data_IF_293836924715
#
_entry.id   IF_293836924715
#
_cell.length_a   1.000
_cell.length_b   1.000
_cell.length_c   1.000
_cell.angle_alpha   90.00
_cell.angle_beta   90.00
_cell.angle_gamma   90.00
#
_symmetry.space_group_name_H-M   'P 1'
#
loop_
_entity.id
_entity.type
_entity.pdbx_description
1 polymer ?
#
# COMPACT_ATOMS: atom_id res chain seq x y z
N UNK A 1 21.93 -12.50 72.98
CA UNK A 1 22.52 -11.11 71.88
C UNK A 1 22.89 -11.48 70.57
N UNK A 2 23.74 -12.11 70.30
CA UNK A 2 24.01 -12.49 68.96
C UNK A 2 23.42 -12.80 68.10
N UNK A 3 21.93 -13.08 68.08
CA UNK A 3 20.96 -13.41 66.87
C UNK A 3 20.11 -12.03 66.67
N UNK A 4 19.91 -11.40 67.14
CA UNK A 4 19.58 -9.73 66.44
C UNK A 4 20.18 -9.65 65.40
N UNK A 5 21.82 -8.98 65.94
CA UNK A 5 22.67 -8.74 65.33
C UNK A 5 22.47 -9.06 63.79
N UNK A 6 22.41 -10.42 63.94
CA UNK A 6 22.62 -11.32 62.54
C UNK A 6 21.26 -11.27 61.64
N UNK A 7 20.33 -11.27 62.56
CA UNK A 7 18.81 -10.66 61.60
C UNK A 7 18.46 -9.69 61.16
N UNK A 8 19.19 -8.71 61.40
CA UNK A 8 19.49 -7.18 61.22
C UNK A 8 20.28 -6.99 60.20
N UNK A 9 21.55 -7.45 60.29
CA UNK A 9 22.28 -7.85 59.04
C UNK A 9 21.93 -8.25 57.74
N UNK A 10 21.33 -9.38 57.34
CA UNK A 10 20.55 -9.97 56.67
C UNK A 10 19.47 -9.11 55.93
N UNK A 11 18.41 -8.48 56.74
CA UNK A 11 17.41 -7.54 56.26
C UNK A 11 18.18 -6.56 55.38
N UNK A 12 18.60 -6.42 56.07
CA UNK A 12 19.97 -5.02 55.18
C UNK A 12 20.47 -4.97 54.19
N UNK A 13 21.05 -6.41 54.18
CA UNK A 13 21.48 -6.79 52.50
C UNK A 13 20.48 -7.40 51.81
N UNK A 14 19.51 -7.85 52.14
CA UNK A 14 18.07 -7.87 51.18
C UNK A 14 17.38 -6.43 51.01
N UNK A 15 17.75 -5.94 51.53
CA UNK A 15 16.89 -4.62 51.17
C UNK A 15 18.09 -3.67 50.20
N UNK A 16 19.16 -3.77 50.48
CA UNK A 16 19.97 -3.29 49.28
C UNK A 16 20.29 -3.97 47.55
N UNK A 17 20.08 -5.41 48.02
CA UNK A 17 19.98 -5.79 46.77
C UNK A 17 18.40 -5.82 46.14
N UNK A 18 17.41 -5.77 47.05
CA UNK A 18 15.89 -4.95 46.02
C UNK A 18 16.35 -4.10 45.44
N UNK A 19 16.85 -2.95 46.30
CA UNK A 19 17.02 -1.18 45.95
C UNK A 19 17.76 -1.10 44.22
N UNK A 20 18.70 -1.58 44.42
CA UNK A 20 19.99 -2.31 43.61
C UNK A 20 19.18 -2.71 42.10
N UNK A 21 18.44 -3.49 42.43
CA UNK A 21 17.65 -4.73 41.34
C UNK A 21 16.71 -3.79 40.54
N UNK A 22 16.01 -3.12 41.77
CA UNK A 22 14.71 -2.06 41.26
C UNK A 22 15.93 -0.91 40.39
N UNK A 23 16.62 -0.26 40.77
CA UNK A 23 17.68 0.78 40.27
C UNK A 23 18.54 -0.04 38.86
N UNK A 24 18.02 -1.10 38.51
CA UNK A 24 18.93 -1.79 37.51
C UNK A 24 18.13 -1.90 36.43
N UNK A 25 16.36 -1.77 37.19
CA UNK A 25 15.35 -2.17 36.05
C UNK A 25 14.71 -0.93 35.39
N UNK A 26 14.90 0.53 36.59
CA UNK A 26 15.16 1.93 36.10
C UNK A 26 15.48 2.29 35.06
N UNK A 27 17.19 1.90 34.99
CA UNK A 27 17.70 2.76 34.33
C UNK A 27 18.21 1.88 32.92
N UNK A 28 17.98 0.45 33.49
CA UNK A 28 18.18 -0.24 31.89
C UNK A 28 16.87 0.07 30.64
N UNK A 29 16.17 0.31 30.71
CA UNK A 29 15.72 0.92 29.33
C UNK A 29 16.23 1.81 28.80
N UNK A 30 16.87 1.13 28.01
CA UNK A 30 16.98 2.09 26.48
C UNK A 30 16.13 2.16 26.24
N UNK A 31 15.57 3.74 26.00
CA UNK A 31 14.42 4.04 24.75
C UNK A 31 15.06 3.78 23.45
N UNK A 32 14.80 3.16 22.57
CA UNK A 32 15.19 3.43 21.14
C UNK A 32 14.73 4.23 21.12
N UNK A 33 15.18 5.57 20.23
CA UNK A 33 14.35 6.81 19.38
C UNK A 33 14.80 6.06 17.98
N UNK A 34 13.57 5.52 17.87
CA UNK A 34 13.72 5.62 15.96
C UNK A 34 13.89 7.25 15.51
N UNK A 35 15.05 6.69 14.33
CA UNK A 35 15.24 7.94 13.59
C UNK A 35 14.26 8.10 12.76
N UNK A 36 13.50 9.74 13.36
CA UNK A 36 12.83 10.22 12.17
C UNK A 36 13.17 10.45 10.93
N UNK A 37 12.74 9.79 9.53
CA UNK A 37 13.11 9.56 8.61
C UNK A 37 11.98 10.98 8.04
N UNK A 38 12.94 12.15 7.66
CA UNK A 38 11.45 12.93 7.40
C UNK A 38 10.88 12.48 5.87
N UNK A 39 9.58 12.45 5.86
CA UNK A 39 8.70 12.19 4.58
C UNK A 39 9.52 12.92 3.14
N UNK A 40 9.55 11.93 1.92
CA UNK A 40 9.84 12.41 0.70
C UNK A 40 9.06 13.81 0.43
N UNK A 41 9.42 14.52 -0.69
CA UNK A 41 9.12 15.91 -0.93
C UNK A 41 8.40 15.10 -2.67
N UNK A 42 7.36 14.81 -2.47
CA UNK A 42 6.33 14.99 -3.91
C UNK A 42 5.53 16.70 -4.42
N UNK A 43 5.79 16.08 -5.92
CA UNK A 43 4.71 17.33 -6.70
C UNK A 43 3.08 16.89 -6.63
N UNK A 44 3.14 15.86 -6.34
CA UNK A 44 1.69 15.52 -6.12
C UNK A 44 0.97 15.82 -5.53
N UNK A 45 0.08 16.40 -5.49
CA UNK A 45 -1.33 16.91 -4.38
C UNK A 45 -1.72 16.30 -3.47
N UNK A 46 -2.06 14.82 -4.10
CA UNK A 46 -2.33 13.83 -2.66
C UNK A 46 -1.23 12.71 -3.44
N UNK A 47 -1.42 12.07 -2.37
CA UNK A 47 -0.32 10.85 -2.16
C UNK A 47 -0.60 9.76 -1.07
N UNK A 48 -0.68 9.01 -1.21
CA UNK A 48 -0.96 7.78 -0.28
C UNK A 48 0.22 6.63 -0.72
N UNK A 49 1.33 6.11 0.33
CA UNK A 49 2.21 5.62 -0.15
C UNK A 49 1.35 4.17 0.73
N UNK A 50 1.70 2.75 0.92
CA UNK A 50 0.93 1.54 1.68
C UNK A 50 1.88 0.52 1.44
N UNK A 51 2.48 -0.16 2.49
CA UNK A 51 2.67 -1.32 2.34
C UNK A 51 1.99 -2.38 1.50
N UNK A 52 2.44 -3.17 1.04
CA UNK A 52 1.56 -4.27 0.13
C UNK A 52 2.04 -5.39 0.83
N UNK A 53 2.06 -5.53 2.01
CA UNK A 53 1.70 -6.74 2.46
C UNK A 53 0.30 -6.36 3.60
N UNK A 54 1.42 -5.85 4.83
CA UNK A 54 0.65 -5.36 6.13
C UNK A 54 -0.42 -4.10 5.74
N UNK A 55 -0.39 -3.84 4.62
CA UNK A 55 -1.60 -2.40 4.42
C UNK A 55 -0.96 -1.41 5.34
N UNK A 56 -0.22 -1.12 6.34
CA UNK A 56 0.37 0.08 6.69
C UNK A 56 0.40 1.03 5.77
N UNK A 57 -0.45 2.40 6.20
CA UNK A 57 -0.31 3.57 5.63
C UNK A 57 1.41 4.44 5.81
N UNK A 58 2.32 4.20 4.45
CA UNK A 58 3.81 4.64 5.07
C UNK A 58 4.05 6.06 5.25
N UNK A 59 3.19 7.12 4.72
CA UNK A 59 3.04 7.66 3.59
C UNK A 59 1.71 8.49 3.35
N UNK A 60 1.36 9.58 4.42
CA UNK A 60 0.35 10.40 3.26
C UNK A 60 0.50 11.75 3.14
N UNK A 61 -0.42 12.32 2.17
CA UNK A 61 0.12 13.61 1.88
C UNK A 61 -1.66 13.91 1.27
N UNK A 62 -2.66 14.83 1.96
CA UNK A 62 -3.91 15.05 1.58
C UNK A 62 -4.48 14.01 0.99
N UNK A 63 -4.56 12.79 2.05
CA UNK A 63 -5.18 11.66 1.58
C UNK A 63 -6.86 11.30 0.92
N UNK A 64 -7.31 12.50 1.81
CA UNK A 64 -8.81 12.12 1.51
C UNK A 64 -9.24 13.57 0.61
N UNK A 65 -8.13 14.59 -0.13
CA UNK A 65 -8.44 15.05 -0.92
C UNK A 65 -9.11 14.67 -2.12
N UNK A 66 -10.00 15.67 -2.41
CA UNK A 66 -11.38 14.48 -4.04
C UNK A 66 -9.96 15.51 -5.07
N UNK A 67 -10.01 14.40 -5.88
CA UNK A 67 -9.03 14.19 -6.96
C UNK A 67 -9.82 13.47 -7.91
N UNK A 68 -9.46 13.72 -9.36
CA UNK A 68 -10.06 13.28 -10.70
C UNK A 68 -8.67 11.46 -11.06
N UNK A 69 -9.40 10.97 -10.89
CA UNK A 69 -8.34 9.72 -11.10
C UNK A 69 -7.53 9.69 -12.26
N UNK A 70 -8.43 10.30 -13.60
CA UNK A 70 -7.55 10.48 -14.91
C UNK A 70 -7.66 8.72 -15.51
N UNK A 71 -6.36 7.76 -15.85
CA UNK A 71 -6.18 7.17 -16.35
C UNK A 71 -5.83 5.54 -15.81
N UNK A 72 -6.02 6.16 -13.85
CA UNK A 72 -5.86 5.39 -12.76
C UNK A 72 -7.51 4.76 -12.81
N UNK A 73 -8.97 5.34 -13.63
CA UNK A 73 -10.02 4.69 -13.56
C UNK A 73 -9.55 3.34 -13.90
N UNK A 74 -8.78 2.94 -15.36
CA UNK A 74 -8.85 1.68 -16.09
C UNK A 74 -7.83 0.50 -14.99
N UNK A 75 -7.63 0.75 -14.32
CA UNK A 75 -7.49 -0.28 -12.89
C UNK A 75 -8.43 -1.10 -12.46
N UNK A 76 -10.02 0.01 -12.29
CA UNK A 76 -10.72 -0.20 -11.57
C UNK A 76 -11.48 -1.09 -12.95
N UNK A 77 -11.41 -0.45 -14.38
CA UNK A 77 -11.82 -1.13 -15.29
C UNK A 77 -11.42 -2.87 -15.65
N UNK A 78 -10.41 -3.16 -15.33
CA UNK A 78 -9.29 -4.62 -15.04
C UNK A 78 -10.34 -5.18 -14.83
N UNK A 79 -9.66 -4.51 -12.73
CA UNK A 79 -10.75 -5.67 -11.92
C UNK A 79 -11.84 -6.35 -12.39
N UNK A 80 -12.56 -5.62 -12.82
CA UNK A 80 -13.77 -5.47 -12.75
C UNK A 80 -13.73 -6.67 -14.42
N UNK A 81 -13.23 -6.44 -15.14
CA UNK A 81 -13.09 -6.99 -16.29
C UNK A 81 -12.53 -8.74 -16.14
N UNK A 82 -11.34 -8.48 -14.95
CA UNK A 82 -11.13 -9.93 -14.45
C UNK A 82 -12.26 -10.76 -13.61
N UNK A 83 -13.09 -9.76 -12.70
CA UNK A 83 -13.78 -10.51 -12.22
C UNK A 83 -14.96 -11.22 -12.37
N UNK A 84 -15.57 -10.11 -13.84
CA UNK A 84 -16.85 -10.76 -14.73
C UNK A 84 -16.10 -12.39 -15.65
N UNK A 85 -15.20 -11.75 -16.46
CA UNK A 85 -14.41 -12.55 -17.70
C UNK A 85 -13.14 -13.25 -17.11
N UNK A 86 -12.56 -13.77 -16.11
CA UNK A 86 -11.01 -13.84 -16.00
C UNK A 86 -10.77 -15.87 -16.74
N UNK A 87 -11.97 -15.80 -16.57
CA UNK A 87 -11.87 -17.11 -17.25
C UNK A 87 -12.03 -17.35 -18.92
N UNK A 88 -12.36 -16.49 -19.56
CA UNK A 88 -12.75 -16.67 -20.90
C UNK A 88 -11.71 -14.61 -21.69
N UNK A 89 -10.51 -14.88 -21.24
CA UNK A 89 -9.42 -13.95 -21.52
C UNK A 89 -8.66 -14.03 -23.45
N UNK A 90 -9.29 -15.78 -23.85
CA UNK A 90 -9.10 -16.13 -25.30
C UNK A 90 -10.76 -15.03 -25.78
N UNK A 91 -11.84 -14.69 -25.52
CA UNK A 91 -12.54 -14.61 -25.77
C UNK A 91 -12.35 -13.10 -26.95
N UNK A 92 -12.69 -13.37 -28.04
CA UNK A 92 -12.48 -12.20 -29.22
C UNK A 92 -13.73 -11.27 -29.21
N UNK A 93 -13.35 -9.44 -28.88
CA UNK A 93 -13.76 -8.73 -28.68
C UNK A 93 -14.07 -8.05 -30.18
N UNK A 94 -14.70 -7.73 -30.72
CA UNK A 94 -14.94 -6.98 -32.19
C UNK A 94 -15.08 -5.49 -31.78
N UNK A 95 -14.04 -4.91 -32.67
CA UNK A 95 -14.20 -3.51 -32.42
C UNK A 95 -15.23 -2.55 -32.74
N UNK A 96 -15.79 -1.88 -32.13
CA UNK A 96 -17.06 -0.91 -32.77
C UNK A 96 -16.33 0.55 -33.50
N UNK A 97 -17.26 0.91 -33.51
CA UNK A 97 -17.00 2.60 -34.43
C UNK A 97 -17.30 3.34 -33.18
N UNK A 98 -17.95 3.28 -32.36
CA UNK A 98 -17.41 4.06 -30.88
C UNK A 98 -16.39 3.96 -30.22
N UNK A 99 -15.74 3.12 -30.01
CA UNK A 99 -14.66 2.62 -29.39
C UNK A 99 -13.18 3.73 -30.34
N UNK A 100 -13.78 2.82 -31.80
CA UNK A 100 -12.81 3.95 -32.61
C UNK A 100 -13.17 5.51 -32.37
N UNK A 101 -13.96 5.98 -31.84
CA UNK A 101 -13.89 7.75 -32.23
C UNK A 101 -13.37 8.18 -30.60
N UNK A 102 -13.15 7.29 -29.62
CA UNK A 102 -12.24 7.91 -28.50
C UNK A 102 -11.33 8.76 -28.89
N UNK A 103 -10.54 9.96 -28.28
CA UNK A 103 -9.81 10.26 -28.32
C UNK A 103 -8.89 10.62 -27.30
N UNK A 104 -7.43 10.92 -27.02
CA UNK A 104 -6.37 10.76 -26.72
C UNK A 104 -5.51 9.84 -26.67
N UNK A 105 -5.24 8.55 -25.39
CA UNK A 105 -4.30 7.59 -25.58
C UNK A 105 -5.10 6.51 -26.03
N UNK A 106 -5.05 5.72 -27.31
CA UNK A 106 -5.87 5.01 -28.38
C UNK A 106 -4.39 3.66 -29.04
N UNK A 107 -4.59 2.73 -28.80
CA UNK A 107 -4.61 1.26 -29.35
C UNK A 107 -4.16 1.44 -30.76
N UNK A 108 -5.00 2.60 -31.33
CA UNK A 108 -4.95 2.23 -33.07
C UNK A 108 -5.63 1.27 -33.67
N UNK A 109 -7.19 0.71 -32.77
CA UNK A 109 -7.46 -0.37 -33.53
C UNK A 109 -8.35 0.04 -34.80
N UNK A 110 -9.42 -0.39 -35.62
CA UNK A 110 -9.93 -0.10 -36.92
C UNK A 110 -11.12 -0.62 -36.41
N UNK A 111 -12.24 -0.45 -36.60
CA UNK A 111 -13.77 -0.91 -36.93
C UNK A 111 -13.83 -2.18 -37.20
N UNK A 112 -14.27 -3.22 -36.79
CA UNK A 112 -14.46 -4.50 -37.37
C UNK A 112 -12.91 -5.40 -36.90
N UNK A 113 -12.59 -4.99 -36.54
CA UNK A 113 -10.60 -5.81 -35.57
C UNK A 113 -11.57 -6.55 -34.50
N UNK A 114 -10.80 -7.88 -34.76
CA UNK A 114 -11.33 -8.90 -33.37
C UNK A 114 -10.10 -9.12 -32.67
N UNK A 115 -9.94 -8.67 -31.68
CA UNK A 115 -9.16 -8.73 -30.50
C UNK A 115 -9.37 -9.77 -29.16
N UNK A 116 -8.66 -10.65 -28.69
CA UNK A 116 -8.74 -11.04 -27.37
C UNK A 116 -9.00 -10.20 -26.65
N UNK A 117 -10.00 -10.25 -25.52
CA UNK A 117 -9.82 -10.20 -23.95
C UNK A 117 -8.79 -9.71 -23.10
N UNK A 118 -7.79 -10.43 -23.62
CA UNK A 118 -6.38 -10.45 -22.86
C UNK A 118 -5.90 -9.06 -23.32
N UNK A 119 -5.99 -9.60 -24.82
CA UNK A 119 -4.84 -7.99 -25.79
C UNK A 119 -5.68 -6.74 -25.29
N UNK A 120 -6.94 -6.46 -25.40
CA UNK A 120 -7.44 -5.60 -24.94
C UNK A 120 -6.82 -4.88 -23.73
N UNK A 121 -6.92 -5.91 -22.49
CA UNK A 121 -7.10 -5.60 -21.54
C UNK A 121 -5.55 -5.06 -21.25
N UNK A 122 -4.09 -5.76 -21.73
CA UNK A 122 -3.01 -5.45 -22.08
C UNK A 122 -2.95 -3.95 -22.75
N UNK A 123 -3.33 -4.13 -24.06
CA UNK A 123 -3.30 -2.98 -24.60
C UNK A 123 -3.95 -1.98 -23.35
N UNK A 124 -5.15 -1.47 -23.01
CA UNK A 124 -5.62 -0.65 -22.20
C UNK A 124 -4.58 -0.22 -20.98
N UNK A 125 -4.31 -0.90 -20.08
CA UNK A 125 -2.95 -1.11 -19.49
C UNK A 125 -1.85 -0.38 -20.09
N UNK A 126 -1.08 -1.11 -20.86
CA UNK A 126 0.02 -0.56 -21.62
C UNK A 126 0.07 0.84 -22.54
N UNK A 127 -0.73 1.08 -23.34
CA UNK A 127 -0.76 2.13 -23.58
C UNK A 127 -1.90 3.28 -22.95
N UNK A 128 -2.46 2.97 -22.13
CA UNK A 128 -3.64 3.82 -21.69
C UNK A 128 -4.71 3.63 -22.61
N UNK A 129 -5.27 2.96 -23.40
CA UNK A 129 -6.21 3.07 -24.70
C UNK A 129 -7.43 3.36 -24.14
N UNK A 130 -8.29 4.41 -24.33
CA UNK A 130 -9.59 4.71 -24.24
C UNK A 130 -10.23 3.96 -25.34
N UNK A 131 -9.59 3.60 -26.48
CA UNK A 131 -10.84 2.71 -27.66
C UNK A 131 -10.68 1.41 -27.07
N UNK A 132 -9.79 1.05 -26.12
CA UNK A 132 -9.44 -0.31 -25.41
C UNK A 132 -10.65 -0.66 -24.19
N UNK A 133 -10.45 0.98 -23.76
CA UNK A 133 -11.59 0.69 -22.18
C UNK A 133 -12.80 0.91 -22.54
N UNK A 134 -13.41 1.21 -23.84
CA UNK A 134 -14.64 0.87 -24.07
C UNK A 134 -14.67 -0.48 -24.90
N UNK A 135 -14.15 -1.30 -25.33
CA UNK A 135 -14.36 -2.58 -25.80
C UNK A 135 -14.22 -3.56 -24.37
N UNK A 136 -13.93 -3.52 -23.39
CA UNK A 136 -13.78 -4.14 -22.03
C UNK A 136 -15.46 -4.07 -21.93
#
# INVERSE_FOLDING_TARGET
MISLTTNVNILLKRLILMIAFIGAIIFGTSVSHAAYIAPPSTIGEAVVLIDADTKEILFAKNPDKWMHPASTTKMVTLLTALELKGTQLDELATISSYATSMEESNLGVRVGDQITLEGVLEGMMVASGNDAAVVV
#
